data_IF_012232641622
#
_entry.id   IF_012232641622
#
_cell.length_a   1.000
_cell.length_b   1.000
_cell.length_c   1.000
_cell.angle_alpha   90.00
_cell.angle_beta   90.00
_cell.angle_gamma   90.00
#
_symmetry.space_group_name_H-M   'P 1'
#
loop_
_entity.id
_entity.type
_entity.pdbx_description
1 polymer ?
#
# COMPACT_ATOMS: atom_id res chain seq x y z
N UNK A 1 3.34 24.60 -11.42
CA UNK A 1 3.00 23.39 -11.18
C UNK A 1 3.17 23.78 -9.20
N UNK A 2 2.27 23.72 -8.73
CA UNK A 2 2.26 24.08 -7.09
C UNK A 2 2.70 22.92 -6.22
N UNK A 3 3.34 22.97 -5.53
CA UNK A 3 4.17 21.87 -4.77
C UNK A 3 2.65 21.63 -4.10
N UNK A 4 2.68 20.39 -4.29
CA UNK A 4 1.81 19.31 -3.37
C UNK A 4 2.08 18.35 -2.54
N UNK A 5 2.60 19.24 -1.16
CA UNK A 5 3.20 18.86 0.16
C UNK A 5 1.53 18.49 0.86
N UNK A 6 1.68 17.04 0.66
CA UNK A 6 0.27 16.19 0.99
C UNK A 6 1.08 15.48 2.20
N UNK A 7 0.81 16.24 3.73
CA UNK A 7 0.75 15.87 4.64
C UNK A 7 -0.22 14.34 4.90
N UNK A 8 -1.16 14.39 4.36
CA UNK A 8 -2.09 13.49 5.05
C UNK A 8 -1.27 11.67 4.30
N UNK A 9 -0.26 11.70 3.35
CA UNK A 9 0.47 10.47 2.98
C UNK A 9 1.05 10.04 4.29
N UNK A 10 1.75 11.10 4.88
CA UNK A 10 2.84 10.86 6.26
C UNK A 10 1.53 10.45 7.23
N UNK A 11 0.67 10.60 7.44
CA UNK A 11 -0.33 9.92 8.53
C UNK A 11 -0.46 8.69 8.15
N UNK A 12 -0.45 8.09 7.09
CA UNK A 12 -1.03 6.99 6.75
C UNK A 12 0.84 6.00 7.22
N UNK A 13 1.73 6.77 6.91
CA UNK A 13 3.22 6.06 6.95
C UNK A 13 3.52 6.37 8.97
N UNK A 14 2.21 6.78 9.95
CA UNK A 14 2.43 7.20 11.34
C UNK A 14 1.80 6.36 11.37
N UNK A 15 0.42 5.83 11.38
CA UNK A 15 -0.18 4.84 11.18
C UNK A 15 0.32 3.53 11.80
N UNK A 16 1.15 3.26 10.56
CA UNK A 16 2.00 1.70 10.13
C UNK A 16 2.82 2.02 11.14
N UNK A 17 4.09 2.81 11.44
CA UNK A 17 4.54 2.66 12.29
C UNK A 17 4.12 2.58 13.76
N UNK A 18 3.31 3.25 14.16
CA UNK A 18 2.83 3.18 15.65
C UNK A 18 1.74 2.27 15.70
N UNK A 19 1.46 1.42 14.61
CA UNK A 19 0.49 -0.03 14.71
C UNK A 19 1.24 -1.35 14.89
N UNK A 20 2.69 -1.16 14.10
CA UNK A 20 3.52 -2.19 14.21
C UNK A 20 3.75 -3.22 15.19
N UNK A 21 3.89 -2.93 16.04
CA UNK A 21 4.13 -3.82 17.12
C UNK A 21 3.13 -4.14 18.02
N UNK A 22 1.62 -4.27 17.51
CA UNK A 22 0.51 -4.38 18.06
C UNK A 22 -0.12 -6.02 16.71
N UNK A 23 0.29 -5.62 15.82
CA UNK A 23 0.03 -6.56 14.48
C UNK A 23 -0.48 -7.87 14.93
N UNK A 24 0.28 -9.08 15.75
CA UNK A 24 -0.05 -9.94 16.66
C UNK A 24 0.09 -9.79 17.79
N UNK A 25 -0.33 -8.66 18.20
CA UNK A 25 -0.65 -8.63 20.01
C UNK A 25 -1.59 -7.44 20.20
N UNK A 26 -3.07 -7.87 19.58
CA UNK A 26 -3.83 -6.79 19.54
C UNK A 26 -3.76 -5.89 20.62
N UNK A 27 -4.08 -4.85 20.86
CA UNK A 27 -3.95 -4.17 21.87
C UNK A 27 -5.32 -3.09 21.44
N UNK A 28 -6.19 -3.17 22.43
CA UNK A 28 -7.98 -2.48 22.12
C UNK A 28 -7.90 -1.36 22.95
N UNK A 29 -6.98 -0.73 23.81
CA UNK A 29 -6.86 0.55 24.47
C UNK A 29 -6.52 1.71 23.34
N UNK A 30 -7.23 2.86 23.33
CA UNK A 30 -6.66 4.09 23.05
C UNK A 30 -5.15 4.68 23.79
N UNK A 31 -4.87 3.59 24.53
CA UNK A 31 -3.97 4.69 25.18
C UNK A 31 -2.63 3.74 24.73
N UNK A 32 -1.97 4.23 23.93
CA UNK A 32 -0.91 3.77 22.86
C UNK A 32 0.77 4.61 23.31
N UNK A 33 1.69 3.68 23.27
CA UNK A 33 2.99 4.47 23.91
C UNK A 33 3.28 4.84 22.16
N UNK A 34 3.46 5.86 22.28
CA UNK A 34 4.03 6.51 20.51
C UNK A 34 5.69 6.77 20.00
N UNK A 35 6.12 5.94 21.50
CA UNK A 35 7.66 6.35 21.37
C UNK A 35 7.95 4.91 22.02
N UNK A 36 7.19 3.58 21.43
CA UNK A 36 8.26 2.68 21.39
C UNK A 36 9.43 2.40 20.55
N UNK A 37 10.77 1.92 21.24
CA UNK A 37 12.00 1.57 19.90
C UNK A 37 11.59 0.32 19.80
N UNK A 38 10.77 -0.49 19.35
CA UNK A 38 10.51 -1.70 18.59
C UNK A 38 9.10 -1.28 17.68
N UNK A 39 8.84 -0.29 17.52
CA UNK A 39 8.32 0.60 16.48
C UNK A 39 9.02 0.54 15.14
N UNK A 40 8.30 0.14 13.89
CA UNK A 40 8.99 0.07 12.65
C UNK A 40 8.18 0.66 11.81
N UNK A 41 8.36 0.79 10.53
CA UNK A 41 7.72 0.48 8.58
C UNK A 41 7.59 -1.06 8.33
N UNK A 42 6.42 -1.13 8.06
CA UNK A 42 5.97 -2.45 7.61
C UNK A 42 5.99 -2.50 6.31
N UNK A 43 5.40 -3.58 5.40
CA UNK A 43 4.99 -3.35 4.06
C UNK A 43 3.91 -2.39 3.58
N UNK A 44 3.02 -1.71 4.49
CA UNK A 44 2.03 -0.91 4.88
C UNK A 44 2.85 0.26 3.92
N UNK A 45 4.20 1.00 4.71
CA UNK A 45 4.64 2.14 3.93
C UNK A 45 5.37 1.61 3.07
N UNK A 46 5.82 0.58 2.40
CA UNK A 46 6.87 0.84 1.59
C UNK A 46 5.81 0.90 0.14
N UNK A 47 4.71 -0.06 0.22
CA UNK A 47 3.77 -0.20 -0.84
C UNK A 47 3.02 1.07 -1.02
N UNK A 48 2.77 1.55 0.16
CA UNK A 48 2.17 2.86 -0.07
C UNK A 48 2.98 4.19 -0.60
N UNK A 49 4.50 3.75 -0.42
CA UNK A 49 5.27 4.87 -1.03
C UNK A 49 5.53 4.10 -2.64
N UNK A 50 5.53 2.86 -2.67
CA UNK A 50 5.55 2.60 -4.33
C UNK A 50 4.38 2.92 -5.09
N UNK A 51 3.18 3.07 -4.85
CA UNK A 51 2.03 3.40 -5.34
C UNK A 51 2.08 4.76 -5.80
N UNK A 52 2.29 5.62 -4.96
CA UNK A 52 2.91 7.30 -4.56
C UNK A 52 3.88 7.18 -6.30
N UNK A 53 5.28 6.66 -5.61
CA UNK A 53 5.88 6.97 -6.83
C UNK A 53 5.75 6.17 -8.26
N UNK A 54 4.82 5.49 -8.90
CA UNK A 54 3.97 4.89 -9.90
C UNK A 54 3.15 6.27 -10.24
N UNK A 55 2.07 7.15 -9.36
CA UNK A 55 1.55 7.82 -10.28
C UNK A 55 2.14 9.38 -10.38
N UNK A 56 3.32 9.44 -9.64
CA UNK A 56 4.13 10.51 -9.41
C UNK A 56 4.88 10.67 -10.99
N UNK A 57 5.10 9.01 -11.65
CA UNK A 57 6.58 8.97 -12.42
C UNK A 57 6.04 7.78 -13.66
N UNK A 58 5.01 7.37 -13.55
CA UNK A 58 4.31 6.87 -14.96
C UNK A 58 2.66 7.35 -15.46
N UNK A 59 3.18 8.64 -16.30
CA UNK A 59 2.20 9.53 -17.03
C UNK A 59 1.15 8.42 -17.85
N UNK A 60 1.63 6.96 -17.95
CA UNK A 60 0.32 6.47 -18.64
C UNK A 60 -0.70 5.16 -17.35
N UNK A 61 -0.03 5.63 -16.32
CA UNK A 61 -0.50 5.14 -15.10
C UNK A 61 -1.07 3.37 -15.61
N UNK A 62 0.40 2.98 -15.96
CA UNK A 62 -0.10 1.48 -16.02
C UNK A 62 -0.14 0.33 -15.21
N UNK A 63 -0.56 -1.46 -15.39
CA UNK A 63 -0.40 -2.06 -14.10
C UNK A 63 0.64 -2.32 -14.47
N UNK A 64 1.37 -2.62 -15.50
CA UNK A 64 2.71 -3.06 -15.76
C UNK A 64 3.98 -1.84 -14.93
N UNK A 65 3.53 -0.47 -15.39
CA UNK A 65 4.49 0.04 -14.47
C UNK A 65 4.38 0.73 -13.24
N UNK A 66 2.85 0.30 -12.33
CA UNK A 66 2.93 -0.17 -11.01
C UNK A 66 3.25 -1.41 -10.36
N UNK A 67 3.75 -2.58 -11.23
CA UNK A 67 3.64 -3.75 -10.58
C UNK A 67 5.57 -3.67 -10.71
N UNK A 68 6.03 -3.10 -11.73
CA UNK A 68 7.54 -2.73 -11.13
C UNK A 68 7.99 -1.94 -10.35
N UNK A 69 7.22 -1.18 -9.78
CA UNK A 69 7.34 -0.21 -8.87
C UNK A 69 7.32 -0.80 -7.44
N UNK A 70 6.54 -1.26 -7.66
CA UNK A 70 5.92 -2.26 -6.23
C UNK A 70 6.62 -3.31 -6.18
N UNK A 71 7.38 -3.98 -7.04
CA UNK A 71 8.47 -4.74 -6.97
C UNK A 71 10.22 -3.96 -6.52
N UNK A 72 10.63 -3.04 -6.88
CA UNK A 72 11.11 -2.17 -7.36
C UNK A 72 11.59 -1.68 -5.79
N UNK A 73 10.32 -1.04 -4.72
CA UNK A 73 10.41 -0.96 -3.99
C UNK A 73 10.57 -2.26 -2.38
N UNK A 74 10.16 -2.96 -2.94
CA UNK A 74 9.75 -4.33 -2.15
C UNK A 74 11.07 -5.21 -2.37
N UNK A 75 11.57 -5.22 -2.90
CA UNK A 75 13.44 -5.75 -3.45
C UNK A 75 14.29 -4.63 -2.49
N UNK A 76 14.09 -4.01 -2.78
CA UNK A 76 15.01 -2.46 -1.99
C UNK A 76 14.92 -2.80 -0.55
N UNK A 77 13.47 -3.01 0.18
CA UNK A 77 13.43 -3.09 1.69
C UNK A 77 12.87 -4.47 1.71
N UNK A 78 13.47 -5.90 1.75
CA UNK A 78 12.94 -6.87 1.49
C UNK A 78 12.24 -7.34 3.19
N UNK A 79 13.04 -6.50 3.92
CA UNK A 79 12.76 -7.05 5.64
C UNK A 79 12.24 -6.23 6.33
N UNK A 80 10.61 -5.60 5.94
CA UNK A 80 10.16 -4.96 6.44
C UNK A 80 9.64 -5.44 7.85
N UNK A 81 9.21 -4.46 9.17
CA UNK A 81 8.85 -5.48 10.22
C UNK A 81 7.25 -6.13 10.03
N UNK A 82 7.14 -7.02 10.22
CA UNK A 82 5.71 -7.83 9.92
C UNK A 82 6.38 -8.50 8.83
N UNK A 83 6.99 -8.53 8.43
CA UNK A 83 7.44 -9.12 6.84
C UNK A 83 5.97 -9.49 5.40
N UNK A 84 6.52 -9.33 4.50
CA UNK A 84 5.59 -9.33 3.60
C UNK A 84 4.83 -10.76 3.89
N UNK A 85 3.35 -10.66 3.52
CA UNK A 85 2.77 -11.50 2.94
C UNK A 85 3.19 -12.82 2.48
N UNK A 86 3.29 -14.11 3.01
CA UNK A 86 3.60 -15.53 1.69
C UNK A 86 3.78 -15.26 0.38
N UNK A 87 2.36 -15.16 0.07
CA UNK A 87 2.00 -14.68 -1.60
C UNK A 87 2.51 -13.56 -2.12
N UNK A 88 2.50 -12.35 -1.44
CA UNK A 88 2.77 -11.28 -1.96
C UNK A 88 4.17 -11.33 -1.86
N UNK A 89 5.16 -12.26 -1.04
CA UNK A 89 6.45 -11.97 -1.24
C UNK A 89 7.10 -13.53 -2.24
N UNK A 90 6.30 -13.94 -2.63
CA UNK A 90 6.47 -15.08 -3.82
C UNK A 90 6.08 -14.02 -5.22
N UNK A 91 4.99 -13.22 -5.03
CA UNK A 91 4.47 -12.21 -6.04
C UNK A 91 5.62 -11.28 -6.46
N UNK A 92 6.48 -10.18 -4.89
CA UNK A 92 7.62 -9.35 -5.35
C UNK A 92 8.69 -10.21 -5.82
N UNK A 93 8.87 -11.23 -6.04
CA UNK A 93 10.12 -11.63 -6.29
C UNK A 93 9.94 -12.89 -8.05
N UNK A 94 8.60 -12.40 -8.66
CA UNK A 94 8.66 -13.65 -9.77
C UNK A 94 8.45 -12.80 -10.99
N UNK A 95 9.05 -12.66 -11.92
CA UNK A 95 9.79 -12.74 -12.65
C UNK A 95 8.93 -12.05 -14.07
N UNK A 96 7.61 -12.27 -14.12
CA UNK A 96 6.10 -12.16 -14.48
C UNK A 96 5.13 -12.20 -13.48
N UNK A 97 5.16 -11.32 -12.21
CA UNK A 97 3.57 -11.74 -11.43
C UNK A 97 2.55 -11.55 -11.90
N UNK A 98 1.52 -12.44 -11.61
CA UNK A 98 0.57 -12.73 -11.69
C UNK A 98 -0.85 -12.47 -10.12
N UNK A 99 -1.59 -11.55 -10.28
CA UNK A 99 -2.53 -11.01 -9.18
C UNK A 99 -3.28 -12.40 -8.71
N UNK A 100 -3.33 -12.95 -7.79
CA UNK A 100 -3.52 -14.12 -7.12
C UNK A 100 -4.53 -14.36 -6.30
N UNK A 101 -5.73 -13.82 -6.52
CA UNK A 101 -7.11 -14.11 -6.23
C UNK A 101 -7.28 -13.73 -4.51
N UNK A 102 -5.86 -12.54 -4.18
CA UNK A 102 -6.33 -12.58 -2.64
C UNK A 102 -7.44 -11.61 -2.06
N UNK A 103 -8.14 -11.75 -1.34
CA UNK A 103 -9.27 -10.77 -0.47
C UNK A 103 -8.54 -10.28 0.96
N UNK A 104 -7.32 -10.01 0.79
CA UNK A 104 -6.91 -9.80 2.37
C UNK A 104 -6.84 -8.32 1.61
N UNK A 105 -6.95 -7.68 3.29
CA UNK A 105 -6.40 -5.93 3.56
C UNK A 105 -5.07 -5.47 2.31
N UNK A 106 -4.25 -6.04 1.84
CA UNK A 106 -2.86 -5.50 0.91
C UNK A 106 -3.51 -4.84 -0.05
N UNK A 107 -4.31 -4.88 -0.54
CA UNK A 107 -4.08 -3.93 -1.81
C UNK A 107 -5.52 -2.60 -0.51
N UNK A 108 -6.14 -2.55 0.43
CA UNK A 108 -6.78 -1.59 0.92
C UNK A 108 -5.03 -0.70 1.76
N UNK A 109 -4.21 -1.09 2.33
CA UNK A 109 -3.41 -0.60 3.48
C UNK A 109 -2.50 0.00 2.81
N UNK A 110 -2.28 -0.12 1.03
CA UNK A 110 -1.68 0.98 -0.07
C UNK A 110 -1.91 1.78 -0.77
N UNK A 111 -3.46 2.11 -0.46
CA UNK A 111 -4.43 3.05 -1.70
C UNK A 111 -4.29 4.39 -1.51
N UNK A 112 -4.07 4.94 0.01
CA UNK A 112 -4.00 5.88 -0.07
C UNK A 112 -3.60 7.01 -0.96
N UNK A 113 -2.43 6.63 -1.53
CA UNK A 113 -2.00 7.62 -2.47
C UNK A 113 -2.72 8.12 -3.90
N UNK A 114 -3.57 7.26 -3.96
CA UNK A 114 -5.02 7.14 -5.15
C UNK A 114 -5.78 8.02 -4.45
N UNK A 115 -6.40 8.33 -3.53
CA UNK A 115 -7.22 8.92 -2.88
C UNK A 115 -7.20 10.48 -2.76
N UNK A 116 -5.83 10.87 -2.82
CA UNK A 116 -5.36 12.12 -2.61
C UNK A 116 -4.42 12.81 -3.66
N UNK A 117 -4.65 11.66 -5.09
CA UNK A 117 -4.03 11.82 -6.35
C UNK A 117 -5.06 12.35 -7.34
N UNK A 118 -6.18 12.48 -7.13
CA UNK A 118 -7.55 12.50 -8.07
C UNK A 118 -8.32 13.40 -7.51
N UNK A 119 -9.42 14.19 -8.15
CA UNK A 119 -9.67 15.11 -7.78
C UNK A 119 -11.65 14.58 -8.62
N UNK A 120 -11.94 13.23 -8.66
CA UNK A 120 -13.11 13.13 -8.61
C UNK A 120 -13.33 11.49 -8.25
N UNK A 121 -14.95 11.47 -8.08
CA UNK A 121 -14.75 9.88 -7.33
C UNK A 121 -14.25 8.73 -8.27
N UNK A 122 -14.75 8.94 -9.59
CA UNK A 122 -15.26 8.37 -10.83
C UNK A 122 -13.84 7.55 -11.11
N UNK A 123 -13.12 8.81 -10.81
CA UNK A 123 -11.44 8.78 -11.21
C UNK A 123 -10.59 8.25 -9.68
N UNK A 124 -11.13 8.41 -8.62
CA UNK A 124 -9.75 7.47 -7.57
C UNK A 124 -10.76 6.20 -7.68
N UNK A 125 -12.17 5.68 -7.77
CA UNK A 125 -12.34 4.39 -7.67
C UNK A 125 -11.96 3.53 -8.82
N UNK A 126 -11.91 4.12 -9.99
CA UNK A 126 -10.72 3.47 -11.22
C UNK A 126 -9.51 3.24 -10.91
N UNK A 127 -8.78 4.31 -10.57
CA UNK A 127 -7.15 3.50 -10.27
C UNK A 127 -7.51 2.76 -9.10
N UNK A 128 -8.27 3.07 -7.89
CA UNK A 128 -7.72 1.97 -6.98
C UNK A 128 -8.21 0.91 -7.44
N UNK A 129 -9.45 0.12 -7.98
CA UNK A 129 -9.34 -0.93 -8.47
C UNK A 129 -8.34 -1.43 -9.60
N UNK A 130 -7.82 -0.41 -10.49
CA UNK A 130 -6.18 -0.65 -10.83
C UNK A 130 -5.64 -1.09 -10.24
N UNK A 131 -4.93 -0.48 -9.19
CA UNK A 131 -3.92 -0.55 -8.60
C UNK A 131 -3.96 -1.82 -7.48
N UNK A 132 -5.36 -2.29 -7.12
CA UNK A 132 -5.96 -3.46 -5.97
C UNK A 132 -5.77 -4.74 -7.74
N UNK A 133 -5.92 -5.07 -8.42
CA UNK A 133 -6.23 -6.14 -9.83
C UNK A 133 -4.53 -6.21 -10.14
N UNK A 134 -3.52 -5.72 -9.35
CA UNK A 134 -2.42 -6.24 -9.88
C UNK A 134 -1.65 -7.47 -8.65
N UNK A 135 -2.41 -7.61 -7.60
CA UNK A 135 -2.37 -8.22 -6.50
C UNK A 135 -3.62 -9.21 -6.30
N UNK A 136 -4.40 -8.26 -5.65
CA UNK A 136 -5.77 -8.56 -5.59
C UNK A 136 -6.78 -8.53 -6.22
N UNK A 137 -7.11 -9.46 -7.22
CA UNK A 137 -7.88 -9.57 -8.33
C UNK A 137 -9.33 -10.04 -7.57
N UNK A 138 -9.44 -10.25 -5.93
CA UNK A 138 -10.71 -10.85 -6.19
C UNK A 138 -11.71 -9.43 -5.62
N UNK A 139 -12.74 -9.74 -5.89
CA UNK A 139 -14.25 -8.96 -5.64
C UNK A 139 -14.24 -8.21 -4.61
N UNK A 140 -13.96 -8.66 -3.55
CA UNK A 140 -13.59 -8.37 -2.03
C UNK A 140 -12.27 -7.45 -1.74
N UNK A 141 -11.11 -7.99 -2.23
CA UNK A 141 -9.89 -7.18 -2.33
C UNK A 141 -10.12 -5.46 -3.05
N UNK A 142 -10.45 -5.39 -3.80
CA UNK A 142 -11.31 -4.57 -4.78
C UNK A 142 -11.81 -3.60 -4.37
N UNK A 143 -12.31 -3.98 -3.68
CA UNK A 143 -13.66 -3.16 -2.78
C UNK A 143 -13.21 -2.64 -1.62
N UNK A 144 -12.41 -3.78 -1.35
CA UNK A 144 -11.81 -3.15 0.35
C UNK A 144 -10.79 -1.42 0.21
N UNK A 145 -10.18 -1.76 -1.27
CA UNK A 145 -9.51 -0.64 -1.80
C UNK A 145 -10.03 0.74 -2.20
N UNK A 146 -11.17 0.05 -3.28
CA UNK A 146 -11.77 1.30 -3.73
C UNK A 146 -12.87 2.34 -2.36
N UNK A 147 -13.15 1.58 -0.98
CA UNK A 147 -13.54 1.94 -0.03
C UNK A 147 -12.59 3.03 0.89
N UNK A 148 -11.34 2.80 0.80
CA UNK A 148 -10.29 3.04 1.55
C UNK A 148 -10.12 3.94 0.70
N UNK A 149 -9.56 4.58 -0.56
CA UNK A 149 -9.20 5.64 -1.53
C UNK A 149 -10.09 7.03 -0.78
#
# INVERSE_FOLDING_TARGET
>A
MNNYYNPLLISAILGDIAGSIFEFNPHKSVDVNLHDNRMDFTDDTIMTIAVADWILNDKKLTRIGLAHKMQEWGRKYPNPMGAYGGMFSQWLNSDNPKPYNSWGNGAAMRVSAVGFAFNTMEETLNIAKMSAEVTHNHPEGIKGAQATA
#
